data_IF_686132613369
#
_entry.id   IF_686132613369
#
_cell.length_a   1.000
_cell.length_b   1.000
_cell.length_c   1.000
_cell.angle_alpha   90.00
_cell.angle_beta   90.00
_cell.angle_gamma   90.00
#
_symmetry.space_group_name_H-M   'P 1'
#
loop_
_entity.id
_entity.type
_entity.pdbx_description
1 polymer ?
#
# COMPACT_ATOMS: atom_id res chain seq x y z
N UNK A 1 -24.07 36.81 34.57
CA UNK A 1 -24.88 37.60 33.62
C UNK A 1 -24.69 36.16 32.05
N UNK A 2 -25.58 35.82 31.92
CA UNK A 2 -26.12 35.31 30.70
C UNK A 2 -26.76 36.76 29.43
N UNK A 3 -26.73 36.72 28.32
CA UNK A 3 -27.67 35.83 27.60
C UNK A 3 -26.95 35.71 26.15
N UNK A 4 -27.24 34.20 25.86
CA UNK A 4 -28.24 33.91 25.00
C UNK A 4 -27.73 33.63 23.35
N UNK A 5 -27.65 32.90 22.38
CA UNK A 5 -29.08 32.55 22.02
C UNK A 5 -28.92 30.87 21.68
N UNK A 6 -29.07 29.88 22.62
CA UNK A 6 -29.42 28.60 21.69
C UNK A 6 -31.38 28.71 21.85
N UNK A 7 -31.86 28.57 20.56
CA UNK A 7 -33.15 28.38 19.94
C UNK A 7 -33.09 27.13 19.01
N UNK A 8 -33.02 26.24 18.58
CA UNK A 8 -33.59 25.07 18.00
C UNK A 8 -33.10 23.47 18.21
N UNK A 9 -34.15 23.24 19.46
CA UNK A 9 -35.15 21.97 19.32
C UNK A 9 -36.06 21.94 18.58
N UNK A 10 -36.22 21.39 17.21
CA UNK A 10 -37.10 21.64 16.38
C UNK A 10 -36.75 21.17 14.69
N UNK A 11 -36.11 19.95 14.46
CA UNK A 11 -36.37 19.75 13.01
C UNK A 11 -35.87 18.02 12.96
N UNK A 12 -35.42 17.05 14.02
CA UNK A 12 -35.30 15.48 13.75
C UNK A 12 -36.25 14.74 13.92
N UNK A 13 -37.68 15.36 13.69
CA UNK A 13 -38.49 14.30 12.83
C UNK A 13 -38.81 14.80 11.85
N UNK A 14 -38.17 14.10 10.63
CA UNK A 14 -39.26 14.49 9.36
C UNK A 14 -38.06 14.40 8.32
N UNK A 15 -37.38 12.98 8.58
CA UNK A 15 -36.79 12.34 6.81
C UNK A 15 -36.40 11.05 7.42
N UNK A 16 -37.16 10.52 7.96
CA UNK A 16 -37.12 9.05 8.06
C UNK A 16 -37.78 8.44 6.97
N UNK A 17 -38.18 8.91 5.68
CA UNK A 17 -38.80 8.58 4.66
C UNK A 17 -38.13 8.57 3.26
N UNK A 18 -38.13 7.76 2.61
CA UNK A 18 -37.30 7.27 1.60
C UNK A 18 -35.71 6.51 1.36
N UNK A 19 -34.88 5.95 2.71
CA UNK A 19 -33.98 5.25 2.48
C UNK A 19 -34.17 3.24 2.98
N UNK A 20 -35.28 3.26 2.93
CA UNK A 20 -35.61 1.66 3.48
C UNK A 20 -36.37 1.33 2.85
N UNK A 21 -36.20 0.97 1.63
CA UNK A 21 -36.80 0.09 0.13
C UNK A 21 -35.61 -0.86 0.15
N UNK A 22 -35.94 -2.03 -0.03
CA UNK A 22 -35.37 -3.24 -0.32
C UNK A 22 -33.89 -3.61 -0.29
N UNK A 23 -33.40 -3.99 1.51
CA UNK A 23 -32.68 -4.81 1.83
C UNK A 23 -33.43 -5.88 2.83
N UNK A 24 -34.85 -6.40 2.02
CA UNK A 24 -35.85 -6.98 2.65
C UNK A 24 -35.75 -8.15 1.81
N UNK A 25 -35.02 -9.45 1.85
CA UNK A 25 -34.62 -10.63 1.30
C UNK A 25 -33.72 -11.87 2.19
N UNK A 26 -33.02 -11.25 3.16
CA UNK A 26 -32.07 -12.50 4.10
C UNK A 26 -32.92 -12.81 5.18
N UNK A 27 -34.32 -12.97 4.96
CA UNK A 27 -34.32 -13.53 6.12
C UNK A 27 -35.92 -13.73 6.16
N UNK A 28 -36.92 -14.90 6.39
CA UNK A 28 -38.00 -15.64 6.08
C UNK A 28 -37.82 -16.50 4.71
N UNK A 29 -37.32 -18.47 4.93
CA UNK A 29 -38.31 -18.96 4.50
C UNK A 29 -37.03 -20.89 4.02
N UNK A 30 -36.52 -20.63 5.41
CA UNK A 30 -37.01 -22.50 5.51
C UNK A 30 -36.93 -22.07 7.11
N UNK A 31 -37.60 -22.62 7.74
CA UNK A 31 -38.27 -23.80 7.84
C UNK A 31 -40.02 -23.55 8.16
N UNK A 32 -40.80 -23.00 7.24
CA UNK A 32 -42.33 -23.17 6.57
C UNK A 32 -42.63 -23.45 5.32
N UNK A 33 -41.91 -24.47 4.80
CA UNK A 33 -42.72 -25.19 3.83
C UNK A 33 -42.19 -26.77 3.69
N UNK A 34 -41.50 -27.44 4.89
CA UNK A 34 -41.52 -28.58 5.35
C UNK A 34 -43.07 -28.75 6.16
N UNK A 35 -43.89 -27.97 6.46
CA UNK A 35 -44.78 -27.88 7.18
C UNK A 35 -46.32 -27.61 6.53
N UNK A 36 -46.24 -26.72 5.68
CA UNK A 36 -47.66 -26.17 5.22
C UNK A 36 -47.78 -26.18 3.82
N UNK A 37 -47.13 -26.86 3.34
CA UNK A 37 -47.60 -28.16 1.64
C UNK A 37 -48.85 -29.30 2.38
N UNK A 38 -48.59 -29.52 3.69
CA UNK A 38 -49.59 -30.73 3.99
C UNK A 38 -51.04 -30.43 4.45
N UNK A 39 -51.34 -29.40 3.83
CA UNK A 39 -52.74 -29.23 4.36
C UNK A 39 -53.91 -28.67 2.61
N UNK A 40 -53.23 -29.02 1.80
CA UNK A 40 -53.69 -28.83 0.43
C UNK A 40 -52.76 -30.76 -0.51
N UNK A 41 -52.68 -31.78 -0.21
CA UNK A 41 -52.36 -32.46 -0.70
C UNK A 41 -52.72 -32.54 -2.16
N UNK A 42 -52.18 -31.18 -2.74
CA UNK A 42 -52.20 -31.46 -4.47
C UNK A 42 -50.98 -33.10 -4.75
N UNK A 43 -51.63 -34.14 -5.49
CA UNK A 43 -50.55 -34.97 -5.69
C UNK A 43 -49.77 -34.35 -6.25
N UNK A 44 -48.28 -34.84 -5.76
CA UNK A 44 -47.38 -34.55 -6.01
C UNK A 44 -47.17 -35.47 -7.41
N UNK A 45 -46.93 -34.69 -8.66
CA UNK A 45 -46.55 -35.33 -10.14
C UNK A 45 -45.65 -34.84 -10.38
N UNK A 46 -45.23 -35.60 -11.52
CA UNK A 46 -43.74 -35.16 -12.49
C UNK A 46 -43.89 -33.78 -12.99
N UNK A 47 -45.34 -33.25 -13.40
CA UNK A 47 -45.29 -31.93 -13.84
C UNK A 47 -45.43 -31.04 -13.06
N UNK A 48 -45.42 -30.93 -11.68
CA UNK A 48 -46.15 -30.22 -11.12
C UNK A 48 -44.30 -30.04 -10.07
N UNK A 49 -43.59 -31.07 -9.96
CA UNK A 49 -42.35 -30.91 -9.95
C UNK A 49 -41.35 -29.93 -11.14
N UNK A 50 -41.88 -30.13 -12.23
CA UNK A 50 -40.85 -29.24 -13.31
C UNK A 50 -41.66 -28.08 -13.22
N UNK A 51 -43.07 -27.73 -12.92
CA UNK A 51 -43.44 -26.30 -13.09
C UNK A 51 -42.49 -25.65 -12.26
N UNK A 52 -42.23 -26.35 -10.49
CA UNK A 52 -41.88 -26.05 -9.28
C UNK A 52 -40.47 -25.11 -9.83
N UNK A 53 -39.72 -26.25 -10.49
CA UNK A 53 -38.23 -26.19 -10.83
C UNK A 53 -37.97 -25.19 -11.20
N UNK A 54 -38.59 -25.14 -12.66
CA UNK A 54 -39.05 -23.78 -13.93
C UNK A 54 -39.25 -22.09 -13.27
N UNK A 55 -40.17 -22.01 -12.37
CA UNK A 55 -40.28 -21.49 -11.06
C UNK A 55 -39.36 -20.76 -10.64
N UNK A 56 -38.72 -21.66 -10.12
CA UNK A 56 -37.21 -21.75 -9.03
C UNK A 56 -36.10 -21.34 -9.53
N UNK A 57 -35.51 -21.94 -10.84
CA UNK A 57 -34.43 -21.47 -11.72
C UNK A 57 -35.25 -20.02 -12.39
N UNK A 58 -36.29 -19.78 -12.75
CA UNK A 58 -36.56 -18.46 -13.17
C UNK A 58 -36.01 -17.11 -12.03
N UNK A 59 -36.56 -17.49 -10.74
CA UNK A 59 -36.70 -16.44 -9.80
C UNK A 59 -35.01 -16.50 -9.39
N UNK A 60 -33.97 -17.53 -9.76
CA UNK A 60 -32.58 -16.95 -9.72
C UNK A 60 -31.89 -16.53 -10.69
N UNK A 61 -32.45 -16.72 -11.78
CA UNK A 61 -32.15 -16.18 -13.10
C UNK A 61 -32.26 -14.28 -13.05
N UNK A 62 -33.51 -14.16 -12.43
CA UNK A 62 -33.95 -12.56 -12.14
C UNK A 62 -33.23 -11.70 -10.83
N UNK A 63 -32.92 -12.65 -9.82
CA UNK A 63 -31.62 -12.51 -8.56
C UNK A 63 -30.42 -12.57 -9.28
N UNK A 64 -29.79 -13.25 -10.63
CA UNK A 64 -28.53 -13.05 -10.93
C UNK A 64 -28.54 -11.89 -11.39
N UNK A 65 -29.25 -11.61 -12.57
CA UNK A 65 -29.88 -10.05 -13.34
C UNK A 65 -29.07 -9.08 -12.88
N UNK A 66 -29.82 -8.74 -11.23
CA UNK A 66 -29.62 -7.67 -10.84
C UNK A 66 -28.17 -8.03 -9.89
N UNK A 67 -27.87 -9.03 -9.55
CA UNK A 67 -26.55 -9.39 -8.98
C UNK A 67 -25.39 -8.76 -10.13
N UNK A 68 -25.73 -8.69 -11.64
CA UNK A 68 -24.78 -7.93 -12.16
C UNK A 68 -25.58 -7.03 -12.41
N UNK A 69 -25.87 -6.20 -11.80
CA UNK A 69 -26.30 -4.70 -11.49
C UNK A 69 -25.70 -4.00 -10.89
N UNK A 70 -25.06 -4.68 -9.80
CA UNK A 70 -24.41 -4.34 -8.81
C UNK A 70 -23.06 -3.24 -9.08
N UNK A 71 -23.08 -2.73 -8.08
CA UNK A 71 -21.71 -1.78 -8.09
C UNK A 71 -21.10 -1.89 -6.97
N UNK A 72 -21.66 -2.99 -6.10
CA UNK A 72 -20.70 -3.27 -4.69
C UNK A 72 -19.58 -3.94 -5.42
N UNK A 73 -18.19 -3.43 -4.01
CA UNK A 73 -17.40 -4.33 -4.32
C UNK A 73 -16.35 -5.15 -3.72
N UNK A 74 -17.73 -5.19 -2.31
CA UNK A 74 -17.47 -6.25 -1.26
C UNK A 74 -17.56 -7.83 -1.90
N UNK A 75 -16.64 -8.92 -1.22
CA UNK A 75 -16.77 -9.92 -1.86
C UNK A 75 -17.72 -10.44 -1.57
N UNK A 76 -18.47 -10.25 -0.01
CA UNK A 76 -19.79 -10.92 0.55
C UNK A 76 -21.03 -10.39 -0.35
N UNK A 77 -20.84 -9.11 -0.60
CA UNK A 77 -22.37 -8.74 -1.60
C UNK A 77 -21.78 -8.73 -3.36
N UNK A 78 -21.07 -9.08 -3.30
CA UNK A 78 -21.11 -9.93 -5.08
C UNK A 78 -20.93 -11.82 -5.20
N UNK A 79 -19.76 -12.01 -4.67
CA UNK A 79 -19.03 -13.68 -5.30
C UNK A 79 -19.90 -14.44 -3.93
N UNK A 80 -20.51 -14.12 -2.80
CA UNK A 80 -20.86 -14.67 -1.78
C UNK A 80 -22.49 -14.27 -1.86
N UNK A 81 -23.05 -13.60 -2.18
CA UNK A 81 -24.40 -13.32 -3.32
C UNK A 81 -24.38 -14.46 -3.98
N UNK A 82 -23.86 -14.26 -5.13
CA UNK A 82 -23.83 -15.58 -5.86
C UNK A 82 -23.50 -17.21 -5.68
N UNK A 83 -22.99 -17.50 -4.75
CA UNK A 83 -22.88 -18.72 -4.10
C UNK A 83 -24.19 -19.28 -3.50
N UNK A 84 -24.80 -18.18 -2.63
CA UNK A 84 -26.07 -18.46 -1.80
C UNK A 84 -27.17 -18.64 -3.12
N UNK A 85 -27.08 -17.35 -3.62
CA UNK A 85 -28.16 -17.93 -5.35
C UNK A 85 -28.18 -18.73 -5.94
N UNK A 86 -26.95 -19.57 -5.99
CA UNK A 86 -26.45 -21.10 -6.87
C UNK A 86 -26.74 -21.71 -6.13
N UNK A 87 -26.67 -21.76 -4.63
CA UNK A 87 -26.74 -23.03 -3.62
C UNK A 87 -28.82 -23.33 -3.70
N UNK A 88 -29.55 -22.14 -3.65
CA UNK A 88 -30.86 -21.68 -3.12
C UNK A 88 -31.46 -22.45 -4.94
N UNK A 89 -31.01 -22.12 -6.29
CA UNK A 89 -32.18 -21.90 -6.93
C UNK A 89 -31.56 -22.72 -8.43
N UNK A 90 -30.09 -22.91 -8.54
CA UNK A 90 -29.34 -23.47 -9.66
C UNK A 90 -28.98 -25.50 -9.16
N UNK A 91 -28.71 -25.56 -8.02
CA UNK A 91 -28.27 -26.21 -7.79
C UNK A 91 -28.93 -27.13 -6.76
N UNK A 92 -30.01 -26.80 -6.46
CA UNK A 92 -31.56 -27.36 -5.84
C UNK A 92 -32.11 -28.40 -6.36
N UNK A 93 -32.30 -28.76 -7.43
CA UNK A 93 -32.80 -29.78 -7.78
C UNK A 93 -31.99 -30.93 -8.32
N UNK A 94 -30.75 -30.74 -8.83
CA UNK A 94 -30.00 -31.83 -8.58
C UNK A 94 -29.28 -32.31 -6.89
N UNK A 95 -29.17 -31.32 -5.92
CA UNK A 95 -28.94 -31.77 -4.53
C UNK A 95 -29.92 -32.76 -3.93
N UNK A 96 -31.50 -32.08 -3.97
CA UNK A 96 -32.74 -32.32 -3.50
C UNK A 96 -33.49 -32.90 -4.28
N UNK A 97 -33.92 -32.26 -5.04
CA UNK A 97 -34.94 -32.58 -5.77
C UNK A 97 -35.64 -33.75 -6.50
N UNK A 98 -34.14 -34.27 -7.00
CA UNK A 98 -33.69 -35.65 -7.66
C UNK A 98 -34.31 -36.79 -7.17
N UNK A 99 -34.83 -37.25 -6.13
CA UNK A 99 -34.62 -38.45 -5.20
C UNK A 99 -36.00 -38.92 -5.16
N UNK A 100 -36.64 -37.39 -5.11
CA UNK A 100 -38.42 -37.49 -5.39
C UNK A 100 -38.49 -37.29 -6.29
N UNK A 101 -38.30 -36.74 -7.46
CA UNK A 101 -38.30 -36.73 -9.15
C UNK A 101 -38.47 -38.49 -9.98
N UNK A 102 -36.87 -38.84 -9.07
CA UNK A 102 -36.40 -40.01 -9.91
C UNK A 102 -37.71 -41.31 -9.63
N UNK A 103 -38.14 -41.12 -8.32
CA UNK A 103 -38.91 -42.10 -7.74
C UNK A 103 -40.25 -42.19 -8.39
N UNK A 104 -40.55 -40.71 -8.68
CA UNK A 104 -42.49 -40.41 -9.56
C UNK A 104 -42.34 -40.93 -10.39
N UNK A 105 -40.73 -41.02 -11.47
CA UNK A 105 -40.55 -41.45 -12.52
C UNK A 105 -40.39 -42.80 -13.00
N UNK A 106 -39.83 -43.48 -11.79
CA UNK A 106 -39.86 -44.73 -12.22
C UNK A 106 -41.50 -45.93 -12.17
N UNK A 107 -42.08 -44.71 -11.29
CA UNK A 107 -43.83 -45.40 -11.38
C UNK A 107 -44.84 -44.94 -12.14
N UNK A 108 -44.60 -43.81 -12.95
CA UNK A 108 -45.42 -43.37 -14.20
C UNK A 108 -45.15 -44.57 -15.16
N UNK A 109 -46.79 -44.73 -15.48
CA UNK A 109 -46.72 -45.88 -16.65
C UNK A 109 -47.02 -45.19 -17.87
N UNK A 110 -47.31 -44.29 -17.98
CA UNK A 110 -47.36 -43.33 -19.61
C UNK A 110 -45.72 -43.32 -19.81
N UNK A 111 -45.17 -44.00 -21.14
CA UNK A 111 -43.90 -43.84 -21.61
C UNK A 111 -43.94 -42.48 -22.10
N UNK A 112 -44.93 -42.17 -22.75
CA UNK A 112 -44.40 -40.77 -23.27
C UNK A 112 -43.70 -39.38 -22.22
N UNK A 113 -44.92 -39.95 -20.82
CA UNK A 113 -44.77 -38.45 -20.06
C UNK A 113 -43.37 -39.02 -19.46
N UNK A 114 -43.30 -39.97 -19.02
CA UNK A 114 -42.08 -40.45 -18.25
C UNK A 114 -40.65 -39.97 -19.54
N UNK A 115 -40.83 -40.13 -20.78
CA UNK A 115 -39.43 -39.76 -21.59
C UNK A 115 -39.63 -38.56 -21.72
N UNK A 116 -40.45 -37.67 -21.27
CA UNK A 116 -40.62 -36.40 -21.84
C UNK A 116 -40.01 -35.62 -20.28
N UNK A 117 -40.55 -36.18 -18.72
CA UNK A 117 -40.28 -35.54 -17.92
C UNK A 117 -38.71 -36.27 -17.74
N UNK A 118 -38.16 -37.17 -18.23
CA UNK A 118 -36.60 -37.58 -18.19
C UNK A 118 -35.60 -36.80 -19.27
N UNK A 119 -36.16 -36.10 -20.28
CA UNK A 119 -35.35 -35.19 -21.13
C UNK A 119 -35.41 -34.28 -20.64
N UNK A 120 -36.50 -33.80 -20.32
CA UNK A 120 -36.97 -32.25 -19.10
C UNK A 120 -35.60 -32.43 -18.23
N UNK A 121 -35.50 -33.45 -17.60
CA UNK A 121 -34.12 -33.23 -16.67
C UNK A 121 -33.08 -33.32 -16.85
N UNK A 122 -32.55 -34.04 -17.98
CA UNK A 122 -31.28 -33.71 -18.66
C UNK A 122 -31.36 -32.29 -19.02
N UNK A 123 -32.16 -32.09 -20.12
CA UNK A 123 -31.89 -30.56 -20.26
C UNK A 123 -31.31 -29.29 -19.48
N UNK A 124 -32.67 -29.28 -18.29
CA UNK A 124 -32.97 -28.79 -17.29
C UNK A 124 -31.05 -28.49 -16.01
N UNK A 125 -30.56 -29.84 -16.04
CA UNK A 125 -29.05 -30.28 -15.51
C UNK A 125 -28.26 -29.52 -16.43
N UNK A 126 -28.51 -29.58 -17.75
CA UNK A 126 -27.03 -29.28 -18.20
C UNK A 126 -27.27 -27.44 -18.37
N UNK A 127 -28.75 -27.21 -18.50
CA UNK A 127 -28.81 -25.69 -18.49
C UNK A 127 -28.44 -25.26 -17.38
N UNK A 128 -28.43 -25.36 -15.86
CA UNK A 128 -28.33 -25.26 -14.75
C UNK A 128 -26.72 -24.98 -14.37
N UNK A 129 -26.34 -26.23 -15.10
CA UNK A 129 -24.47 -26.25 -15.35
C UNK A 129 -24.11 -25.21 -16.19
N UNK A 130 -24.52 -24.84 -17.10
CA UNK A 130 -24.17 -23.34 -17.83
C UNK A 130 -24.26 -22.20 -16.98
N UNK A 131 -25.15 -21.54 -16.03
CA UNK A 131 -25.62 -20.51 -15.74
C UNK A 131 -24.94 -20.78 -14.36
N UNK A 132 -23.70 -21.54 -14.09
CA UNK A 132 -22.47 -21.81 -13.29
C UNK A 132 -21.18 -20.61 -13.29
N UNK A 133 -21.71 -20.46 -14.86
CA UNK A 133 -20.63 -19.54 -15.80
C UNK A 133 -21.00 -17.77 -15.10
N UNK A 134 -21.72 -17.78 -14.38
CA UNK A 134 -22.32 -16.66 -13.82
C UNK A 134 -21.06 -16.08 -12.77
N UNK A 135 -20.85 -17.32 -11.75
CA UNK A 135 -19.78 -16.97 -10.59
C UNK A 135 -18.28 -16.13 -11.26
N UNK A 136 -18.10 -16.76 -12.41
CA UNK A 136 -16.59 -16.03 -12.81
C UNK A 136 -17.11 -14.74 -13.13
N UNK A 137 -18.12 -14.23 -13.83
CA UNK A 137 -18.33 -12.87 -14.67
C UNK A 137 -18.51 -12.18 -13.31
N UNK A 138 -18.86 -12.65 -12.07
CA UNK A 138 -19.49 -12.18 -11.25
C UNK A 138 -18.30 -11.37 -10.30
N UNK A 139 -17.15 -12.49 -10.76
CA UNK A 139 -15.90 -12.40 -9.76
C UNK A 139 -15.04 -11.28 -10.81
N UNK A 140 -15.23 -11.31 -12.05
CA UNK A 140 -14.33 -10.55 -12.83
C UNK A 140 -15.00 -9.15 -12.66
N UNK A 141 -16.39 -8.76 -12.89
CA UNK A 141 -17.53 -7.61 -12.64
C UNK A 141 -17.21 -6.80 -11.45
N UNK A 142 -16.46 -7.41 -10.52
CA UNK A 142 -16.11 -6.87 -8.88
C UNK A 142 -14.73 -6.21 -8.88
N UNK A 143 -13.88 -7.24 -9.42
CA UNK A 143 -12.48 -6.69 -9.97
C UNK A 143 -12.35 -5.13 -11.05
N UNK A 144 -13.56 -5.48 -12.00
CA UNK A 144 -13.83 -3.86 -12.80
C UNK A 144 -14.25 -2.93 -12.05
N UNK A 145 -15.47 -3.22 -11.03
CA UNK A 145 -15.46 -2.37 -10.03
C UNK A 145 -14.40 -1.92 -9.27
N UNK A 146 -13.45 -2.15 -8.57
CA UNK A 146 -12.73 -1.87 -7.92
C UNK A 146 -11.31 -1.30 -9.00
N UNK A 147 -11.49 -1.18 -9.86
CA UNK A 147 -10.43 -0.94 -10.90
C UNK A 147 -10.90 0.58 -11.10
N UNK A 148 -12.82 0.53 -11.39
CA UNK A 148 -12.84 2.05 -11.51
C UNK A 148 -12.97 2.87 -10.33
N UNK A 149 -12.99 2.20 -9.36
CA UNK A 149 -13.23 3.34 -8.24
C UNK A 149 -11.53 3.81 -7.68
N UNK A 150 -10.47 2.72 -8.41
CA UNK A 150 -9.36 3.24 -7.93
C UNK A 150 -8.71 4.00 -9.21
N UNK A 151 -9.10 3.82 -10.29
CA UNK A 151 -8.95 5.09 -11.03
C UNK A 151 -9.38 6.62 -10.92
N UNK A 152 -10.65 5.99 -10.57
CA UNK A 152 -11.56 7.69 -9.95
C UNK A 152 -10.93 8.11 -9.04
N UNK A 153 -10.77 7.73 -8.46
CA UNK A 153 -10.06 8.28 -6.60
C UNK A 153 -8.41 9.16 -6.55
N UNK A 154 -7.57 7.96 -7.96
CA UNK A 154 -6.17 8.71 -8.14
C UNK A 154 -6.19 9.62 -9.41
N UNK A 155 -7.26 9.77 -10.08
CA UNK A 155 -7.78 11.19 -11.16
C UNK A 155 -8.21 12.02 -10.32
N UNK A 156 -9.03 12.09 -9.13
CA UNK A 156 -9.37 12.83 -8.63
C UNK A 156 -7.81 13.92 -7.51
N UNK A 157 -7.08 12.56 -7.27
CA UNK A 157 -5.88 13.45 -6.80
C UNK A 157 -4.77 13.85 -7.88
N UNK A 158 -4.97 13.88 -9.03
CA UNK A 158 -3.91 13.77 -9.72
C UNK A 158 -3.31 15.37 -9.58
N UNK A 159 -4.00 16.32 -9.42
CA UNK A 159 -3.81 18.01 -9.91
C UNK A 159 -2.79 18.22 -8.39
N UNK A 160 -3.40 18.10 -7.28
CA UNK A 160 -3.11 17.92 -6.19
C UNK A 160 -1.75 17.65 -6.00
N UNK A 161 -1.47 16.39 -6.48
CA UNK A 161 -0.01 15.63 -6.23
C UNK A 161 1.01 16.17 -7.16
N UNK A 162 0.41 16.91 -8.75
CA UNK A 162 1.20 17.74 -9.35
C UNK A 162 2.08 18.62 -8.74
N UNK A 163 1.01 19.49 -8.25
CA UNK A 163 1.08 20.88 -7.74
C UNK A 163 2.16 20.52 -6.49
N UNK A 164 1.93 19.41 -5.68
CA UNK A 164 3.39 19.47 -5.20
C UNK A 164 4.12 18.82 -5.62
N UNK A 165 4.49 18.29 -7.15
CA UNK A 165 5.91 18.12 -7.26
C UNK A 165 6.48 19.37 -8.32
N UNK A 166 5.67 20.12 -8.32
CA UNK A 166 6.26 21.47 -9.08
C UNK A 166 6.29 22.47 -8.46
N UNK A 167 5.88 22.40 -7.17
CA UNK A 167 6.19 23.67 -6.62
C UNK A 167 7.66 23.86 -5.97
N UNK A 168 8.47 22.86 -5.81
CA UNK A 168 9.85 23.27 -5.82
C UNK A 168 10.33 23.78 -7.08
N UNK A 169 10.76 22.87 -7.95
CA UNK A 169 10.59 23.79 -9.17
C UNK A 169 10.39 24.58 -9.78
N UNK A 170 8.94 25.13 -9.44
CA UNK A 170 8.63 26.28 -9.76
C UNK A 170 9.38 27.61 -9.16
N UNK A 171 10.01 27.32 -8.13
CA UNK A 171 10.22 28.32 -6.95
C UNK A 171 11.97 28.21 -7.30
N UNK A 172 12.33 27.11 -7.87
CA UNK A 172 14.17 27.11 -7.93
C UNK A 172 13.99 27.25 -9.38
N UNK A 173 13.63 27.31 -10.18
CA UNK A 173 13.56 27.26 -11.81
C UNK A 173 14.48 28.53 -12.03
N UNK A 174 13.24 29.59 -11.79
CA UNK A 174 13.53 31.18 -11.73
C UNK A 174 14.96 31.91 -11.38
N UNK A 175 15.07 31.67 -10.22
CA UNK A 175 16.19 31.71 -8.80
C UNK A 175 17.64 31.40 -9.70
N UNK A 176 17.68 29.94 -10.06
CA UNK A 176 18.57 29.24 -10.84
C UNK A 176 18.80 29.96 -12.27
N UNK A 177 18.07 30.54 -12.58
CA UNK A 177 18.23 31.08 -14.18
C UNK A 177 18.94 32.28 -14.01
N UNK A 178 18.30 33.06 -12.68
CA UNK A 178 18.68 34.56 -12.17
C UNK A 178 20.45 34.31 -11.79
N UNK A 179 20.65 33.26 -11.13
CA UNK A 179 22.43 32.84 -10.95
C UNK A 179 22.95 32.50 -11.62
N UNK A 180 22.81 31.70 -12.75
CA UNK A 180 23.18 31.45 -14.14
C UNK A 180 23.76 32.24 -14.93
N UNK A 181 22.91 33.78 -14.92
CA UNK A 181 22.55 34.61 -15.47
C UNK A 181 24.03 35.48 -14.86
N UNK A 182 23.58 35.84 -13.71
CA UNK A 182 24.76 37.04 -12.83
C UNK A 182 26.01 36.07 -12.44
N UNK A 183 25.94 34.88 -12.44
CA UNK A 183 27.76 34.42 -12.42
C UNK A 183 28.02 34.30 -14.36
N UNK A 184 27.77 34.05 -15.03
CA UNK A 184 28.22 34.38 -16.37
C UNK A 184 28.16 35.63 -16.85
N UNK A 185 27.77 36.40 -16.16
CA UNK A 185 27.94 37.86 -16.38
C UNK A 185 28.70 38.61 -15.23
N UNK A 186 29.62 37.24 -14.71
CA UNK A 186 30.63 38.02 -13.77
C UNK A 186 30.54 39.14 -12.85
N UNK A 187 29.32 38.86 -12.55
CA UNK A 187 28.73 39.88 -11.98
C UNK A 187 28.73 39.81 -10.24
N UNK A 188 28.96 38.21 -10.26
CA UNK A 188 29.00 37.54 -8.43
C UNK A 188 30.78 37.92 -8.38
N UNK A 189 30.98 38.36 -6.97
CA UNK A 189 32.09 38.07 -6.40
C UNK A 189 32.09 37.00 -5.08
N UNK A 190 33.32 36.39 -4.83
CA UNK A 190 33.80 35.50 -4.27
C UNK A 190 32.49 34.83 -2.90
N UNK A 191 32.23 36.00 -2.38
CA UNK A 191 31.10 36.23 -1.53
C UNK A 191 29.74 35.98 -2.09
N UNK A 192 29.57 36.34 -3.08
CA UNK A 192 28.15 36.31 -3.74
C UNK A 192 27.89 34.61 -4.14
N UNK A 193 28.68 34.45 -4.93
CA UNK A 193 29.11 33.14 -5.54
C UNK A 193 29.11 31.81 -4.28
N UNK A 194 29.20 32.01 -3.18
CA UNK A 194 29.42 31.46 -2.16
C UNK A 194 27.96 31.49 -1.54
N UNK A 195 27.44 32.34 -1.23
CA UNK A 195 26.05 32.49 -0.97
C UNK A 195 25.55 31.68 -1.93
N UNK A 196 25.30 32.14 -3.17
CA UNK A 196 24.56 30.90 -4.25
C UNK A 196 24.75 29.75 -4.42
N UNK A 197 25.90 29.08 -4.04
CA UNK A 197 26.35 27.91 -3.75
C UNK A 197 25.58 27.40 -2.47
N UNK A 198 25.60 27.79 -2.04
CA UNK A 198 24.51 27.60 -0.18
C UNK A 198 22.80 27.31 -1.03
N UNK A 199 22.41 28.08 -1.63
CA UNK A 199 21.20 28.31 -2.28
C UNK A 199 21.03 26.85 -3.16
N UNK A 200 21.79 26.84 -4.06
CA UNK A 200 22.06 25.81 -5.27
C UNK A 200 22.28 24.32 -4.43
N UNK A 201 22.90 24.49 -3.32
CA UNK A 201 22.34 22.84 -2.72
C UNK A 201 21.12 22.54 -1.83
N UNK A 202 20.57 23.51 -1.18
CA UNK A 202 19.19 23.62 -0.79
C UNK A 202 18.15 23.42 -2.16
N UNK A 203 18.42 23.70 -3.25
CA UNK A 203 17.78 23.38 -4.43
C UNK A 203 18.13 21.77 -4.87
N UNK A 204 19.09 21.41 -5.04
CA UNK A 204 19.92 20.16 -5.53
C UNK A 204 19.11 19.13 -4.65
N UNK A 205 19.35 19.29 -3.32
CA UNK A 205 18.24 18.37 -2.06
C UNK A 205 16.35 18.46 -2.39
N UNK A 206 16.16 19.49 -2.51
CA UNK A 206 14.61 19.46 -3.14
C UNK A 206 14.24 19.13 -4.60
N UNK A 207 15.29 18.87 -5.73
CA UNK A 207 14.98 18.51 -7.04
C UNK A 207 15.43 16.67 -6.79
N UNK A 208 16.36 16.60 -5.75
CA UNK A 208 16.13 15.03 -5.93
C UNK A 208 15.39 14.16 -5.05
N UNK A 209 15.08 15.03 -4.24
CA UNK A 209 13.50 14.71 -3.39
C UNK A 209 12.50 14.73 -4.25
N UNK A 210 12.31 15.42 -5.41
CA UNK A 210 11.22 15.58 -6.36
C UNK A 210 11.04 14.81 -7.29
N UNK A 211 12.91 14.28 -8.02
CA UNK A 211 13.05 13.46 -8.78
C UNK A 211 12.48 12.00 -8.24
N UNK A 212 12.49 11.71 -7.04
CA UNK A 212 12.85 10.14 -6.37
C UNK A 212 11.09 10.30 -6.08
N UNK A 213 10.47 10.70 -5.61
CA UNK A 213 8.95 11.05 -5.53
C UNK A 213 8.05 10.63 -6.72
N UNK A 214 8.37 11.32 -8.06
CA UNK A 214 7.73 11.29 -9.29
C UNK A 214 8.39 10.17 -9.80
N UNK A 215 9.73 9.64 -9.28
CA UNK A 215 9.93 8.17 -10.09
C UNK A 215 8.91 7.03 -9.01
N UNK A 216 9.16 7.21 -8.13
CA UNK A 216 8.46 6.37 -7.20
C UNK A 216 6.58 6.45 -7.56
N UNK A 217 6.06 7.29 -7.84
CA UNK A 217 4.84 7.25 -8.20
C UNK A 217 4.79 7.23 -9.41
N UNK A 218 5.43 7.06 -10.46
CA UNK A 218 5.45 6.43 -11.92
C UNK A 218 5.83 4.70 -11.93
N UNK A 219 6.52 4.11 -11.01
CA UNK A 219 6.12 2.89 -10.55
C UNK A 219 4.97 2.19 -9.98
N UNK A 220 4.70 3.08 -8.89
CA UNK A 220 3.23 2.78 -8.74
C UNK A 220 2.45 2.98 -9.51
N UNK A 221 1.84 3.54 -10.40
CA UNK A 221 1.27 3.65 -11.46
C UNK A 221 1.41 2.73 -12.63
N UNK A 222 2.45 2.26 -12.85
CA UNK A 222 2.99 1.51 -14.19
C UNK A 222 3.15 -0.24 -13.37
N UNK A 223 3.05 -0.42 -11.76
CA UNK A 223 2.81 -1.32 -11.47
C UNK A 223 1.31 -2.40 -10.89
N UNK A 224 0.19 -0.97 -11.60
CA UNK A 224 -1.26 -1.40 -11.52
C UNK A 224 -1.26 -2.24 -12.68
N UNK A 225 -1.32 -3.25 -12.65
CA UNK A 225 -2.12 -4.70 -13.30
C UNK A 225 -3.82 -4.16 -13.47
N UNK A 226 -4.06 -2.80 -14.38
CA UNK A 226 -5.01 -2.17 -14.34
C UNK A 226 -5.36 -3.31 -15.65
N UNK A 227 -7.01 -4.27 -15.62
CA UNK A 227 -7.42 -4.38 -16.64
C UNK A 227 -7.11 -3.92 -18.15
N UNK A 228 -6.91 -4.88 -18.79
CA UNK A 228 -6.23 -4.24 -20.68
C UNK A 228 -7.26 -3.73 -21.06
N UNK A 229 -6.62 -3.28 -22.17
CA UNK A 229 -7.95 -2.33 -22.83
C UNK A 229 -8.74 -3.71 -23.62
N UNK A 230 -8.88 -4.34 -23.95
CA UNK A 230 -9.68 -5.20 -24.20
C UNK A 230 -10.71 -6.61 -23.09
N UNK A 231 -11.41 -6.55 -23.08
CA UNK A 231 -12.55 -7.55 -22.05
C UNK A 231 -11.60 -8.44 -22.28
N UNK A 232 -11.69 -9.66 -21.10
CA UNK A 232 -10.96 -11.26 -21.16
C UNK A 232 -11.91 -11.78 -21.72
N UNK A 233 -10.82 -12.94 -22.65
CA UNK A 233 -11.55 -13.03 -23.95
C UNK A 233 -12.60 -14.72 -23.40
N UNK A 234 -12.17 -15.01 -21.90
CA UNK A 234 -12.39 -16.52 -21.01
C UNK A 234 -14.31 -15.38 -20.99
N UNK A 235 -14.38 -14.07 -20.40
CA UNK A 235 -15.87 -13.60 -19.97
C UNK A 235 -16.41 -13.38 -21.89
N UNK A 236 -15.78 -12.73 -22.80
CA UNK A 236 -16.46 -12.57 -23.95
C UNK A 236 -17.33 -14.10 -24.39
N UNK A 237 -16.54 -15.49 -24.31
CA UNK A 237 -16.71 -16.63 -24.57
C UNK A 237 -18.40 -16.62 -23.60
N UNK A 238 -18.23 -16.81 -22.53
CA UNK A 238 -19.30 -16.97 -21.43
C UNK A 238 -20.43 -15.96 -21.83
N UNK A 239 -20.29 -14.90 -22.17
CA UNK A 239 -21.11 -13.69 -22.76
C UNK A 239 -22.21 -14.70 -24.12
N UNK A 240 -21.15 -15.01 -24.91
CA UNK A 240 -21.68 -15.70 -26.14
C UNK A 240 -22.25 -16.86 -25.80
N UNK A 241 -21.98 -17.76 -24.97
CA UNK A 241 -22.70 -19.18 -24.66
C UNK A 241 -23.94 -18.78 -24.13
N UNK A 242 -23.92 -17.45 -23.18
CA UNK A 242 -25.26 -16.84 -22.81
C UNK A 242 -26.71 -16.64 -23.68
N UNK A 243 -26.35 -15.70 -25.20
CA UNK A 243 -26.74 -15.50 -26.69
C UNK A 243 -27.31 -16.56 -26.57
N UNK A 244 -26.38 -18.09 -26.74
CA UNK A 244 -26.86 -18.97 -27.29
C UNK A 244 -27.48 -20.70 -26.94
N UNK A 245 -28.21 -20.27 -25.73
CA UNK A 245 -28.76 -21.08 -24.59
C UNK A 245 -30.00 -21.47 -25.01
N UNK A 246 -30.38 -20.73 -25.71
CA UNK A 246 -31.71 -21.51 -26.40
C UNK A 246 -32.09 -22.25 -27.65
N UNK A 247 -30.55 -22.59 -27.94
CA UNK A 247 -30.17 -23.18 -29.19
C UNK A 247 -29.63 -24.63 -28.36
N UNK A 248 -28.88 -24.27 -27.53
CA UNK A 248 -28.26 -25.11 -26.68
C UNK A 248 -28.82 -26.00 -25.78
N UNK A 249 -30.18 -25.85 -25.20
CA UNK A 249 -30.97 -26.32 -24.57
C UNK A 249 -32.62 -26.19 -24.89
N UNK A 250 -32.73 -26.97 -26.29
CA UNK A 250 -34.00 -26.47 -27.07
C UNK A 250 -35.36 -27.30 -25.73
N UNK A 251 -34.80 -28.43 -24.94
CA UNK A 251 -35.68 -28.77 -24.23
C UNK A 251 -36.58 -28.17 -22.72
N UNK A 252 -35.72 -26.79 -22.51
CA UNK A 252 -35.69 -26.03 -21.65
C UNK A 252 -36.74 -24.86 -22.14
N UNK A 253 -37.72 -24.58 -21.25
CA UNK A 253 -38.64 -23.19 -21.36
C UNK A 253 -38.08 -22.04 -21.90
N UNK A 254 -38.19 -21.80 -23.38
CA UNK A 254 -37.49 -20.53 -24.27
C UNK A 254 -37.66 -19.12 -23.26
N UNK A 255 -38.19 -18.87 -22.41
CA UNK A 255 -38.74 -17.65 -21.60
C UNK A 255 -36.90 -17.87 -20.98
N UNK A 256 -37.18 -18.96 -20.10
CA UNK A 256 -35.65 -19.19 -19.68
C UNK A 256 -34.65 -18.86 -19.98
N UNK A 257 -34.49 -19.99 -21.11
CA UNK A 257 -33.45 -20.15 -21.93
C UNK A 257 -32.86 -18.18 -22.80
N UNK A 258 -34.08 -17.53 -23.11
CA UNK A 258 -33.69 -16.48 -23.21
C UNK A 258 -33.50 -15.18 -22.31
N UNK A 259 -33.51 -16.19 -21.04
CA UNK A 259 -33.53 -14.68 -19.98
C UNK A 259 -31.53 -14.14 -19.43
N UNK A 260 -31.14 -15.78 -20.21
CA UNK A 260 -29.46 -15.23 -19.75
C UNK A 260 -29.07 -14.08 -20.77
N UNK A 261 -29.36 -14.17 -22.42
CA UNK A 261 -29.01 -13.09 -22.91
C UNK A 261 -29.22 -11.77 -22.54
N UNK A 262 -30.58 -11.54 -21.51
CA UNK A 262 -30.50 -10.36 -20.93
C UNK A 262 -29.74 -9.79 -20.19
N UNK A 263 -28.84 -10.54 -19.81
CA UNK A 263 -27.84 -10.06 -18.44
C UNK A 263 -26.85 -9.39 -19.49
N UNK A 264 -25.84 -9.76 -20.77
CA UNK A 264 -25.22 -9.19 -21.53
C UNK A 264 -24.82 -7.92 -21.51
N UNK A 265 -26.18 -6.89 -22.07
CA UNK A 265 -25.76 -5.14 -21.53
C UNK A 265 -25.61 -5.01 -20.44
N UNK A 266 -25.66 -5.62 -19.23
CA UNK A 266 -25.16 -4.92 -17.81
C UNK A 266 -23.81 -5.42 -17.72
N UNK A 267 -22.97 -6.80 -18.07
CA UNK A 267 -22.04 -6.48 -18.00
C UNK A 267 -21.29 -6.06 -19.19
N UNK A 268 -21.64 -5.86 -20.47
CA UNK A 268 -21.08 -4.72 -21.08
C UNK A 268 -20.61 -3.28 -21.07
N UNK A 269 -21.97 -2.77 -20.25
CA UNK A 269 -22.05 -1.47 -19.70
C UNK A 269 -21.05 -1.23 -18.62
N UNK A 270 -20.91 -2.08 -17.78
CA UNK A 270 -19.91 -2.06 -16.90
C UNK A 270 -18.06 -2.14 -17.80
N UNK A 271 -18.10 -2.60 -18.34
CA UNK A 271 -16.57 -2.45 -19.31
C UNK A 271 -16.77 -1.20 -20.11
N UNK A 272 -17.75 -0.56 -20.31
CA UNK A 272 -17.81 0.88 -20.60
C UNK A 272 -17.43 1.61 -19.96
N UNK A 273 -18.09 1.54 -18.77
CA UNK A 273 -17.66 2.20 -17.71
C UNK A 273 -16.15 2.41 -17.29
N UNK A 274 -15.78 1.19 -17.33
CA UNK A 274 -14.38 1.02 -17.04
C UNK A 274 -13.14 1.68 -17.99
N UNK A 275 -13.39 1.55 -19.62
CA UNK A 275 -12.54 2.66 -19.93
C UNK A 275 -12.91 3.34 -20.37
N UNK A 276 -14.25 3.88 -20.06
CA UNK A 276 -14.47 5.48 -19.61
C UNK A 276 -14.06 6.34 -18.26
N UNK A 277 -13.55 5.13 -17.41
CA UNK A 277 -12.69 5.81 -16.22
C UNK A 277 -11.43 5.85 -16.43
N UNK A 278 -10.78 4.97 -17.43
CA UNK A 278 -9.41 4.64 -17.53
C UNK A 278 -9.30 6.04 -18.45
N UNK A 279 -9.88 6.23 -19.69
CA UNK A 279 -9.63 7.38 -20.37
C UNK A 279 -9.19 8.55 -19.82
N UNK A 280 -10.32 8.90 -18.87
CA UNK A 280 -10.04 10.02 -17.75
C UNK A 280 -8.92 10.33 -17.20
N UNK A 281 -8.59 8.74 -16.46
CA UNK A 281 -7.43 8.51 -15.63
C UNK A 281 -5.74 9.07 -16.62
N UNK A 282 -6.40 8.21 -17.72
CA UNK A 282 -5.02 8.54 -18.72
C UNK A 282 -4.47 10.14 -19.54
N UNK A 283 -5.61 10.76 -19.80
CA UNK A 283 -5.70 12.16 -19.84
C UNK A 283 -5.40 12.78 -18.86
N UNK A 284 -5.92 12.84 -17.31
CA UNK A 284 -5.66 13.39 -16.38
C UNK A 284 -3.80 13.46 -15.65
N UNK A 285 -3.14 12.11 -16.04
CA UNK A 285 -1.88 11.61 -15.78
C UNK A 285 -0.81 11.91 -16.89
N UNK A 286 -1.07 11.98 -18.02
CA UNK A 286 -0.78 12.48 -19.47
C UNK A 286 0.53 13.44 -19.06
N UNK A 287 0.40 14.84 -18.28
CA UNK A 287 1.59 15.08 -18.05
C UNK A 287 2.43 14.28 -17.24
N UNK A 288 2.33 13.54 -16.15
CA UNK A 288 3.45 13.02 -15.61
C UNK A 288 3.83 11.55 -16.76
N UNK A 289 2.97 10.76 -17.32
CA UNK A 289 3.06 9.45 -18.04
C UNK A 289 4.32 10.11 -19.77
N UNK A 290 3.70 10.91 -20.06
CA UNK A 290 4.45 11.29 -20.93
C UNK A 290 5.82 11.69 -21.05
N UNK A 291 6.32 12.01 -19.46
CA UNK A 291 7.29 12.89 -19.20
C UNK A 291 7.57 14.54 -19.34
N UNK A 292 6.14 14.97 -19.27
CA UNK A 292 6.43 16.06 -20.03
C UNK A 292 5.65 17.36 -18.39
N UNK A 293 5.90 16.45 -17.11
CA UNK A 293 5.02 17.34 -15.57
C UNK A 293 6.17 19.10 -16.61
N UNK A 294 7.49 19.11 -16.05
CA UNK A 294 8.05 19.74 -16.18
C UNK A 294 8.42 20.67 -16.58
N UNK A 295 7.99 20.64 -18.34
CA UNK A 295 8.24 21.16 -19.66
C UNK A 295 7.98 22.61 -19.29
N UNK A 296 7.17 22.96 -18.93
CA UNK A 296 6.82 24.29 -18.98
C UNK A 296 8.22 25.45 -17.83
N UNK A 297 8.60 24.86 -16.86
CA UNK A 297 9.95 25.08 -16.48
C UNK A 297 11.05 25.28 -17.03
N UNK A 298 11.68 26.29 -17.76
CA UNK A 298 12.90 26.48 -18.89
C UNK A 298 14.32 25.65 -18.31
N UNK A 299 14.33 25.63 -16.92
CA UNK A 299 15.74 24.77 -16.64
C UNK A 299 15.63 23.35 -16.50
N UNK A 300 14.58 23.15 -16.41
CA UNK A 300 14.51 21.76 -15.97
C UNK A 300 13.52 21.13 -17.47
N UNK A 301 13.08 21.76 -18.49
CA UNK A 301 12.14 21.01 -19.45
C UNK A 301 12.78 20.02 -20.48
N UNK A 302 14.15 19.96 -20.05
CA UNK A 302 14.95 19.09 -21.48
C UNK A 302 15.14 17.74 -20.42
N UNK A 303 14.93 17.60 -18.97
CA UNK A 303 15.66 16.44 -18.28
C UNK A 303 14.14 15.96 -17.87
N UNK A 304 14.95 14.50 -18.07
CA UNK A 304 14.11 13.39 -17.69
C UNK A 304 13.98 12.94 -16.27
N UNK A 305 12.89 12.46 -15.83
CA UNK A 305 13.05 12.60 -14.26
C UNK A 305 13.73 11.63 -13.45
N UNK A 306 14.56 10.91 -13.64
CA UNK A 306 16.03 10.66 -12.78
C UNK A 306 16.98 11.67 -12.89
N UNK A 307 16.79 12.70 -14.05
CA UNK A 307 18.13 13.36 -14.40
C UNK A 307 17.46 14.55 -14.03
N UNK A 308 16.33 14.85 -12.98
CA UNK A 308 15.76 16.26 -13.08
C UNK A 308 16.75 17.22 -12.15
N UNK A 309 17.64 16.24 -11.62
CA UNK A 309 18.96 17.27 -10.77
C UNK A 309 19.56 17.43 -11.42
N UNK A 310 20.10 17.05 -12.72
CA UNK A 310 21.26 17.16 -13.56
C UNK A 310 21.88 18.71 -13.33
N UNK A 311 20.30 19.90 -13.90
CA UNK A 311 21.25 21.17 -14.30
C UNK A 311 21.62 21.67 -12.76
N UNK A 312 20.74 21.43 -12.02
CA UNK A 312 21.32 21.80 -10.77
C UNK A 312 22.85 21.41 -10.25
N UNK A 313 22.94 20.59 -10.45
CA UNK A 313 24.20 19.95 -9.88
C UNK A 313 25.41 20.26 -11.00
N UNK A 314 25.38 20.55 -11.87
CA UNK A 314 26.20 21.80 -13.12
C UNK A 314 26.12 22.64 -12.68
N UNK A 315 25.08 23.64 -12.39
CA UNK A 315 25.63 24.59 -11.93
C UNK A 315 26.01 24.71 -10.28
N UNK A 316 26.42 23.72 -9.75
CA UNK A 316 26.88 23.54 -8.22
C UNK A 316 28.15 23.54 -8.80
N UNK A 317 28.18 22.37 -9.74
CA UNK A 317 29.77 22.28 -10.08
C UNK A 317 30.49 23.80 -10.32
N UNK A 318 29.75 23.92 -11.32
CA UNK A 318 31.04 25.62 -12.03
C UNK A 318 30.61 27.01 -10.90
N UNK A 319 29.80 26.82 -9.64
CA UNK A 319 30.23 27.74 -9.05
C UNK A 319 31.20 27.27 -8.01
N UNK A 320 31.35 25.95 -7.33
CA UNK A 320 32.57 25.23 -6.70
C UNK A 320 33.96 25.88 -7.60
N UNK A 321 34.01 25.28 -8.77
CA UNK A 321 35.21 25.83 -9.74
C UNK A 321 35.69 27.00 -9.92
N UNK A 322 34.48 27.88 -9.82
CA UNK A 322 34.91 29.17 -9.54
C UNK A 322 35.69 29.82 -7.96
N UNK A 323 35.03 29.30 -7.07
CA UNK A 323 35.83 29.20 -6.29
C UNK A 323 37.10 29.33 -5.72
N UNK A 324 37.34 27.83 -6.33
CA UNK A 324 38.44 27.44 -6.69
C UNK A 324 39.30 27.49 -7.78
N UNK A 325 38.88 28.57 -8.89
CA UNK A 325 39.26 29.24 -9.80
C UNK A 325 40.36 30.83 -8.91
N UNK A 326 39.03 31.29 -8.56
CA UNK A 326 39.74 32.55 -7.73
C UNK A 326 41.01 32.20 -6.44
N UNK A 327 41.13 30.99 -6.07
CA UNK A 327 42.19 30.44 -5.27
C UNK A 327 43.65 30.19 -5.71
N UNK A 328 43.61 29.18 -6.86
CA UNK A 328 44.57 28.40 -7.82
C UNK A 328 44.40 29.31 -9.49
N UNK A 329 44.80 30.64 -9.51
CA UNK A 329 44.80 31.01 -10.64
C UNK A 329 45.48 30.66 -11.44
N UNK A 330 46.72 30.17 -11.30
CA UNK A 330 47.25 29.09 -12.41
C UNK A 330 47.06 28.02 -12.45
N UNK A 331 46.14 27.53 -12.23
CA UNK A 331 45.42 25.70 -12.60
C UNK A 331 44.21 26.17 -13.93
N UNK A 332 44.44 25.24 -14.60
CA UNK A 332 43.27 24.90 -16.23
C UNK A 332 42.19 24.64 -15.43
N UNK A 333 40.80 24.32 -15.98
CA UNK A 333 39.68 24.77 -15.74
C UNK A 333 39.45 23.26 -15.09
N UNK A 334 39.93 22.23 -16.06
CA UNK A 334 40.12 20.61 -15.88
C UNK A 334 40.50 20.14 -14.77
N UNK A 335 41.97 20.62 -14.24
CA UNK A 335 42.61 20.52 -13.23
C UNK A 335 41.89 21.53 -11.36
N UNK A 336 41.07 22.41 -12.01
CA UNK A 336 39.98 22.79 -10.98
C UNK A 336 38.97 21.99 -10.25
N UNK A 337 38.11 21.18 -11.80
CA UNK A 337 37.46 20.70 -11.77
C UNK A 337 37.68 19.27 -11.27
N UNK A 338 38.59 18.46 -11.34
CA UNK A 338 39.49 17.42 -10.82
C UNK A 338 39.61 17.41 -8.97
N UNK A 339 39.82 19.12 -8.84
CA UNK A 339 40.13 19.30 -7.48
C UNK A 339 39.04 19.65 -6.67
N UNK A 340 38.12 19.54 -7.16
CA UNK A 340 36.57 20.09 -6.49
C UNK A 340 36.04 18.71 -6.75
N UNK A 341 36.09 17.63 -7.72
CA UNK A 341 35.84 16.31 -7.52
C UNK A 341 36.40 15.16 -6.35
N UNK A 342 38.07 15.33 -6.08
CA UNK A 342 38.80 15.17 -5.41
C UNK A 342 38.48 15.61 -3.73
N UNK A 343 37.46 16.45 -3.81
CA UNK A 343 37.52 17.02 -2.44
C UNK A 343 35.95 16.43 -1.98
N UNK A 344 35.22 16.68 -3.01
CA UNK A 344 33.92 16.21 -2.42
C UNK A 344 33.94 14.22 -2.54
N UNK A 345 34.52 13.34 -2.73
CA UNK A 345 35.01 12.47 -3.12
C UNK A 345 35.58 12.12 -1.16
N UNK A 346 36.70 12.93 -1.21
CA UNK A 346 37.29 12.87 0.13
C UNK A 346 36.66 13.33 1.53
N UNK A 347 35.42 14.16 1.34
CA UNK A 347 34.28 15.25 1.97
C UNK A 347 33.40 13.51 2.49
N UNK A 348 32.69 12.81 1.66
CA UNK A 348 32.16 11.66 1.79
C UNK A 348 32.76 10.44 2.27
N UNK A 349 34.15 10.01 2.18
CA UNK A 349 34.27 9.28 3.35
C UNK A 349 34.77 9.78 4.32
N UNK A 350 34.71 10.94 4.75
CA UNK A 350 35.58 11.32 6.13
C UNK A 350 34.15 11.76 6.50
N UNK A 351 32.83 11.88 5.81
CA UNK A 351 31.98 11.63 6.58
C UNK A 351 31.22 10.31 7.53
N UNK A 352 31.47 9.52 6.44
CA UNK A 352 30.96 8.24 6.69
C UNK A 352 31.97 7.71 7.60
N UNK A 353 33.16 7.92 7.53
CA UNK A 353 34.32 7.45 9.01
C UNK A 353 33.84 8.51 10.14
N UNK A 354 33.09 9.49 10.08
CA UNK A 354 32.94 10.28 11.12
C UNK A 354 31.34 9.39 12.14
N UNK A 355 31.05 9.37 11.11
CA UNK A 355 29.06 8.37 11.42
C UNK A 355 29.77 7.08 12.11
N UNK A 356 30.80 6.85 11.92
CA UNK A 356 31.23 4.80 11.84
C UNK A 356 31.95 5.23 13.32
N UNK A 357 32.66 6.61 13.49
CA UNK A 357 33.39 6.88 14.74
C UNK A 357 32.32 7.19 16.00
N UNK A 358 31.61 7.99 15.69
CA UNK A 358 30.11 8.38 16.41
C UNK A 358 29.42 7.08 16.82
N UNK A 359 29.04 6.30 15.86
CA UNK A 359 28.63 4.72 16.20
C UNK A 359 29.52 3.99 17.42
N UNK A 360 30.56 3.86 17.19
CA UNK A 360 31.29 3.32 18.36
C UNK A 360 31.10 3.93 19.72
N UNK A 361 30.57 4.64 19.66
CA UNK A 361 30.52 5.62 21.27
C UNK A 361 29.00 5.65 21.91
N UNK A 362 28.14 5.01 21.34
CA UNK A 362 26.82 5.88 21.15
C UNK A 362 26.28 5.95 22.86
N UNK A 363 25.66 6.49 22.95
CA UNK A 363 24.58 6.97 23.84
C UNK A 363 24.39 5.44 24.81
N UNK A 364 23.26 4.59 23.44
CA UNK A 364 22.91 3.18 24.18
C UNK A 364 24.02 2.45 24.72
N UNK A 365 25.36 2.11 24.03
CA UNK A 365 26.15 1.48 24.59
C UNK A 365 26.68 2.03 25.69
N UNK A 366 26.87 3.46 25.91
CA UNK A 366 27.28 3.91 27.51
C UNK A 366 26.18 3.46 28.40
N UNK A 367 24.88 3.51 28.30
CA UNK A 367 23.61 3.14 29.40
C UNK A 367 23.88 1.45 29.41
N UNK A 368 24.05 0.74 28.32
CA UNK A 368 23.97 -0.65 28.37
C UNK A 368 25.33 -1.40 29.79
N UNK A 369 26.31 -0.53 29.16
CA UNK A 369 27.47 -0.38 30.11
C UNK A 369 27.04 -0.31 31.96
N UNK A 370 26.70 0.86 31.59
CA UNK A 370 26.19 1.34 33.10
C UNK A 370 24.98 0.37 33.79
N UNK A 371 23.96 -0.24 32.93
CA UNK A 371 23.31 -1.33 33.45
C UNK A 371 23.80 -2.67 34.05
N UNK A 372 24.38 -2.94 32.98
CA UNK A 372 25.01 -4.28 33.00
C UNK A 372 26.45 -4.14 34.51
N UNK A 373 27.51 -3.09 34.70
CA UNK A 373 27.45 -2.97 36.08
C UNK A 373 26.62 -2.97 37.29
N UNK A 374 25.43 -2.16 36.93
CA UNK A 374 24.20 -2.18 38.23
C UNK A 374 24.38 -3.34 38.69
N UNK A 375 24.03 -4.42 37.48
CA UNK A 375 23.44 -5.41 37.69
C UNK A 375 24.49 -6.86 37.94
N UNK A 376 25.52 -6.37 38.09
CA UNK A 376 27.14 -7.14 38.23
C UNK A 376 27.08 -8.08 39.33
N UNK A 377 27.36 -9.24 39.20
CA UNK A 377 27.22 -10.43 40.43
C UNK A 377 25.87 -9.97 41.33
N UNK A 378 24.66 -10.05 40.63
CA UNK A 378 23.17 -9.87 40.92
C UNK A 378 22.69 -8.64 41.43
N UNK A 379 23.79 -7.57 41.71
CA UNK A 379 23.00 -6.13 41.97
C UNK A 379 22.08 -6.29 43.47
N UNK A 380 21.72 -5.37 43.29
CA UNK A 380 20.98 -4.89 45.11
C UNK A 380 20.07 -6.37 45.26
N UNK A 381 19.77 -7.21 44.51
CA UNK A 381 18.85 -8.41 44.86
C UNK A 381 19.67 -8.95 45.19
N UNK A 382 20.69 -9.69 44.74
CA UNK A 382 21.59 -10.60 45.00
C UNK A 382 22.15 -10.54 46.57
N UNK A 383 22.32 -9.29 46.84
CA UNK A 383 22.59 -8.37 48.60
C UNK A 383 21.74 -9.16 48.92
N UNK A 384 20.15 -8.71 48.80
CA UNK A 384 19.29 -8.71 49.75
C UNK A 384 18.89 -10.60 50.10
N UNK A 385 18.52 -11.43 48.62
CA UNK A 385 18.96 -12.88 48.48
C UNK A 385 19.77 -13.38 49.94
N UNK A 386 21.25 -12.71 49.79
CA UNK A 386 22.11 -13.29 50.56
C UNK A 386 22.04 -13.00 52.06
N UNK A 387 21.14 -12.00 52.01
CA UNK A 387 20.79 -11.58 53.24
C UNK A 387 19.74 -12.59 54.34
N UNK A 388 18.78 -12.58 53.15
CA UNK A 388 17.87 -13.84 53.67
C UNK A 388 18.38 -14.98 53.71
N UNK A 389 19.10 -15.43 53.36
CA UNK A 389 20.10 -16.68 53.83
C UNK A 389 20.67 -16.81 54.35
N UNK A 390 21.28 -15.14 54.86
CA UNK A 390 21.95 -15.46 56.28
C UNK A 390 21.20 -15.53 57.63
N UNK A 391 20.04 -15.02 57.28
CA UNK A 391 19.33 -14.77 58.80
C UNK A 391 18.70 -16.44 58.60
N UNK A 392 18.88 -17.88 58.37
CA UNK A 392 18.57 -19.11 58.33
C UNK A 392 19.93 -19.87 58.60
N UNK A 393 20.93 -19.53 58.33
CA UNK A 393 22.41 -19.94 58.46
C UNK A 393 22.79 -19.81 60.02
N UNK A 394 23.36 -21.16 61.05
CA UNK A 394 24.03 -20.83 61.50
C UNK A 394 25.49 -19.97 61.41
N UNK A 395 25.79 -18.74 62.51
CA UNK A 395 26.59 -18.00 62.19
C UNK A 395 28.00 -18.47 61.96
N UNK A 396 28.47 -19.67 63.25
CA UNK A 396 29.41 -20.28 62.32
C UNK A 396 29.77 -21.15 61.52
N UNK A 397 28.16 -21.42 60.85
CA UNK A 397 28.56 -22.55 59.32
C UNK A 397 29.37 -21.88 58.33
N UNK A 398 30.47 -22.52 57.66
CA UNK A 398 30.89 -22.45 56.33
C UNK A 398 30.02 -21.43 55.57
N UNK A 399 29.19 -22.11 55.42
CA UNK A 399 28.03 -21.57 54.51
C UNK A 399 27.80 -19.66 54.62
N UNK A 400 27.17 -19.61 56.07
CA UNK A 400 27.19 -18.51 56.39
C UNK A 400 28.52 -17.38 56.32
N UNK A 401 29.42 -17.65 56.55
CA UNK A 401 30.85 -17.17 56.14
C UNK A 401 30.84 -16.80 54.47
N UNK A 402 30.82 -17.58 53.63
CA UNK A 402 30.81 -17.72 52.16
C UNK A 402 29.62 -16.49 51.74
N UNK A 403 28.08 -16.88 52.10
CA UNK A 403 27.37 -15.87 51.98
C UNK A 403 28.14 -14.33 52.55
N UNK A 404 28.24 -14.25 53.74
CA UNK A 404 28.66 -12.73 54.23
C UNK A 404 29.58 -12.28 53.09
N UNK A 405 30.92 -12.67 53.04
CA UNK A 405 31.98 -12.43 52.25
C UNK A 405 31.41 -12.19 50.89
N UNK A 406 30.76 -12.84 50.31
CA UNK A 406 29.65 -12.46 49.04
C UNK A 406 29.41 -11.25 48.98
N UNK A 407 28.20 -11.16 49.94
CA UNK A 407 27.85 -9.90 49.74
C UNK A 407 28.54 -8.79 50.59
N UNK A 408 29.84 -8.84 51.50
CA UNK A 408 30.85 -7.54 51.59
C UNK A 408 31.45 -7.87 50.24
N UNK A 409 32.00 -8.43 49.50
CA UNK A 409 32.60 -7.96 48.41
C UNK A 409 31.69 -7.35 47.43
N UNK A 410 29.75 -7.62 46.86
CA UNK A 410 28.92 -7.01 45.83
C UNK A 410 28.80 -5.21 46.83
N UNK A 411 28.54 -5.65 48.00
CA UNK A 411 28.63 -4.00 48.67
C UNK A 411 29.63 -2.98 48.89
N UNK A 412 30.72 -3.51 48.52
CA UNK A 412 31.87 -3.07 48.19
C UNK A 412 32.33 -2.60 46.94
N UNK A 413 31.57 -3.26 46.08
CA UNK A 413 31.98 -3.08 44.40
C UNK A 413 33.38 -3.74 44.40
N UNK A 414 33.52 -4.47 44.93
CA UNK A 414 34.75 -5.60 44.61
C UNK A 414 34.65 -6.84 44.31
N UNK A 415 33.75 -7.09 44.25
CA UNK A 415 33.24 -8.34 43.43
C UNK A 415 34.03 -8.21 42.22
N UNK A 416 34.56 -10.20 41.57
CA UNK A 416 35.08 -9.57 40.03
C UNK A 416 34.17 -9.61 39.41
N UNK A 417 33.21 -9.57 38.97
CA UNK A 417 32.17 -9.50 38.08
C UNK A 417 31.60 -7.68 37.98
N UNK A 418 32.03 -7.17 39.15
CA UNK A 418 31.47 -5.91 38.81
C UNK A 418 33.05 -4.84 38.64
N UNK A 419 34.47 -5.31 39.18
CA UNK A 419 35.69 -4.80 38.88
C UNK A 419 35.36 -4.88 36.99
N UNK A 420 35.18 -6.70 36.37
CA UNK A 420 35.12 -6.51 35.21
C UNK A 420 34.34 -5.84 34.19
N UNK A 421 33.07 -5.52 34.76
CA UNK A 421 32.09 -4.68 34.77
C UNK A 421 32.95 -2.78 34.29
N UNK A 422 33.38 -2.46 35.59
CA UNK A 422 34.12 -1.47 36.11
C UNK A 422 34.88 -1.20 34.91
N UNK A 423 36.09 -2.11 34.43
CA UNK A 423 37.02 -2.12 33.43
C UNK A 423 36.33 -1.96 32.22
N UNK A 424 35.39 -2.38 31.89
CA UNK A 424 34.93 -2.80 30.33
C UNK A 424 34.13 -0.82 29.97
N UNK A 425 33.80 0.06 31.24
CA UNK A 425 33.06 0.88 31.36
C UNK A 425 34.42 2.19 31.63
N UNK A 426 35.48 2.23 31.92
CA UNK A 426 36.79 2.81 31.35
C UNK A 426 37.38 2.20 30.37
N UNK A 427 37.40 1.48 29.52
CA UNK A 427 37.97 0.64 28.43
C UNK A 427 37.24 1.71 27.23
N UNK A 428 35.28 1.80 27.92
CA UNK A 428 34.59 2.66 26.51
C UNK A 428 34.94 3.97 26.91
N UNK A 429 35.23 4.24 28.28
CA UNK A 429 35.75 6.15 28.34
C UNK A 429 36.99 6.77 27.74
N UNK A 430 38.00 5.88 27.31
CA UNK A 430 39.05 5.87 26.70
C UNK A 430 39.40 5.60 25.72
N UNK A 431 38.33 5.07 24.66
CA UNK A 431 37.79 4.88 23.61
C UNK A 431 36.72 5.87 22.85
N UNK A 432 36.09 6.53 23.71
CA UNK A 432 34.94 7.59 23.77
C UNK A 432 36.41 9.14 23.57
N UNK A 433 37.63 8.98 24.28
CA UNK A 433 38.57 10.13 23.97
C UNK A 433 38.96 9.86 23.08
N UNK A 434 39.64 8.75 22.57
CA UNK A 434 40.24 8.39 21.51
C UNK A 434 39.55 8.63 19.84
N UNK A 435 38.40 8.16 20.24
CA UNK A 435 37.36 8.54 19.04
C UNK A 435 37.07 10.41 19.04
N UNK A 436 36.84 11.12 19.47
CA UNK A 436 36.91 12.52 20.35
C UNK A 436 38.02 13.24 19.49
N UNK A 437 39.52 12.54 19.47
CA UNK A 437 40.47 13.21 19.61
C UNK A 437 40.72 13.10 17.76
N UNK A 438 39.98 11.81 17.12
CA UNK A 438 39.97 10.90 15.57
C UNK A 438 39.15 12.11 14.82
N UNK A 439 38.20 12.37 14.97
CA UNK A 439 37.19 12.85 14.43
C UNK A 439 37.36 14.52 14.80
N UNK A 440 37.92 14.80 16.30
CA UNK A 440 38.62 16.14 15.75
C UNK A 440 39.51 16.69 14.61
N UNK A 441 40.69 15.87 14.53
CA UNK A 441 41.19 15.68 13.61
C UNK A 441 41.08 16.09 12.03
N UNK A 442 39.75 14.83 11.70
CA UNK A 442 38.86 14.82 10.59
C UNK A 442 38.93 16.42 10.18
N UNK A 443 37.69 16.47 11.38
CA UNK A 443 38.01 18.11 10.56
C UNK A 443 38.79 19.08 10.49
N UNK A 444 39.62 19.22 11.41
CA UNK A 444 40.45 19.88 11.18
C UNK A 444 41.39 19.85 9.55
N UNK A 445 41.90 18.43 9.43
CA UNK A 445 42.41 18.39 8.40
C UNK A 445 41.13 18.60 6.66
N UNK A 446 39.88 18.04 7.46
CA UNK A 446 39.06 18.77 6.08
C UNK A 446 39.14 20.78 5.69
N UNK A 447 38.75 21.16 6.81
CA UNK A 447 38.58 22.13 7.01
C UNK A 447 39.74 23.28 6.42
N UNK A 448 41.04 22.79 6.99
CA UNK A 448 42.26 23.25 6.06
C UNK A 448 42.32 22.94 4.64
N UNK A 449 42.18 21.75 4.01
CA UNK A 449 41.89 21.45 2.46
C UNK A 449 40.85 22.38 2.22
N UNK A 450 39.85 22.27 2.88
CA UNK A 450 38.66 23.43 1.92
C UNK A 450 38.80 24.73 2.12
N UNK A 451 39.33 25.67 2.88
CA UNK A 451 40.06 26.87 2.99
C UNK A 451 41.11 26.85 2.21
N UNK A 452 42.40 25.89 1.86
CA UNK A 452 43.19 26.22 0.96
C UNK A 452 42.45 26.01 -0.90
N UNK A 453 41.33 25.69 -0.60
CA UNK A 453 40.23 25.51 -2.52
C UNK A 453 39.48 26.33 -1.88
N UNK A 454 39.59 27.40 -1.19
CA UNK A 454 38.74 29.25 -1.46
C UNK A 454 37.42 28.50 -0.66
N UNK A 455 36.68 26.97 -0.28
CA UNK A 455 35.81 26.87 -0.09
C UNK A 455 35.63 26.94 1.41
N UNK A 456 34.13 27.42 1.47
CA UNK A 456 33.81 27.34 3.12
C UNK A 456 34.54 25.93 3.89
N UNK A 457 34.50 26.38 5.22
CA UNK A 457 34.58 25.21 6.09
C UNK A 457 33.78 24.45 6.79
N UNK A 458 34.27 23.49 6.49
CA UNK A 458 32.87 22.51 7.30
C UNK A 458 32.26 21.01 6.81
N UNK A 459 32.55 20.01 7.49
CA UNK A 459 32.60 18.67 7.21
C UNK A 459 30.88 18.27 7.10
N UNK A 460 30.41 18.58 7.39
CA UNK A 460 28.96 18.61 7.97
C UNK A 460 28.53 20.37 7.32
N UNK A 461 28.33 20.08 5.92
CA UNK A 461 27.78 21.72 5.28
C UNK A 461 26.31 20.82 5.95
N UNK A 462 25.12 22.14 6.14
CA UNK A 462 24.25 22.17 6.30
C UNK A 462 23.24 22.23 4.55
#
# INVERSE_FOLDING_TARGET
>A
MSPAGGRGQSAMKGRLGKAAVLVAAAAVLIPAWGGKLLAQQKEVTLESIMTYENSLVKAGMDSAGELLKTTKTEKSQTEGVWNELNEKYFTSFSRIGHFEFDSLLKREKDESASARAASWADAMNLFTQDLQSVGEVVEWMRNVMLDISWLESDEARAEDRFKAYLRAPEQNGPRMAEIVRDFKAGRLGSSEIQKCLDEVRGMRSSTENTSEAVIRDLEEVGKMEALGKDMDRRIVRILEGWGEMGARHPGVDPKLAAGAAAWIPAVKKRWENYIAAREKFDRAYAPLLEGKLFRDIPVFRDYEYKDLAGPVRELELELKTALVAAVQREKSEEELRRAVARDEELTKKEQARVMELWKSVSIEKARELQLAYARAAGGVNRVRELTILMSRLPEDSEDYRKASEEARLIQGFSHPEQLAAEKKIRDFEELERRVGEEVKRIIEEHEKRRRSLGLAPGIFSR
#
